data_IF_750335154294
#
_entry.id   IF_750335154294
#
_cell.length_a   1.000
_cell.length_b   1.000
_cell.length_c   1.000
_cell.angle_alpha   90.00
_cell.angle_beta   90.00
_cell.angle_gamma   90.00
#
_symmetry.space_group_name_H-M   'P 1'
#
loop_
_entity.id
_entity.type
_entity.pdbx_description
1 polymer ?
#
# COMPACT_ATOMS: atom_id res chain seq x y z
N UNK A 1 -12.03 17.69 -9.79
CA UNK A 1 -12.37 16.05 -9.74
C UNK A 1 -11.65 15.52 -10.18
N UNK A 2 -11.12 15.23 -11.48
CA UNK A 2 -10.13 14.29 -11.70
C UNK A 2 -8.63 14.17 -11.43
N UNK A 3 -8.43 15.75 -11.02
CA UNK A 3 -6.82 16.12 -10.54
C UNK A 3 -6.84 15.53 -8.83
N UNK A 4 -7.97 15.80 -8.37
CA UNK A 4 -8.18 15.77 -6.75
C UNK A 4 -8.15 14.40 -6.40
N UNK A 5 -8.72 13.75 -6.79
CA UNK A 5 -8.27 12.24 -6.97
C UNK A 5 -7.32 11.59 -7.35
N UNK A 6 -6.26 12.13 -9.00
CA UNK A 6 -4.92 11.88 -8.87
C UNK A 6 -4.00 12.69 -7.53
N UNK A 7 -4.08 13.34 -6.71
CA UNK A 7 -4.03 13.96 -5.64
C UNK A 7 -3.82 13.48 -4.25
N UNK A 8 -5.11 12.83 -3.83
CA UNK A 8 -5.01 11.85 -3.15
C UNK A 8 -4.88 10.63 -3.27
N UNK A 9 -4.77 9.78 -4.50
CA UNK A 9 -3.86 8.37 -4.19
C UNK A 9 -2.58 8.75 -4.66
N UNK A 10 -2.02 9.83 -4.99
CA UNK A 10 -0.65 9.97 -5.21
C UNK A 10 -0.08 10.32 -3.89
N UNK A 11 -1.16 10.87 -2.63
CA UNK A 11 -0.67 11.21 -1.50
C UNK A 11 -0.69 9.64 -0.10
N UNK A 12 -2.40 9.19 -0.84
CA UNK A 12 -1.62 7.97 -0.18
C UNK A 12 -0.37 6.73 -0.68
N UNK A 13 -0.03 7.20 -1.32
CA UNK A 13 0.77 5.94 -2.24
C UNK A 13 2.15 6.05 -1.74
N UNK A 14 2.46 8.10 -1.57
CA UNK A 14 3.26 8.16 -0.15
C UNK A 14 3.36 8.14 0.78
N UNK A 15 2.52 7.96 1.28
CA UNK A 15 1.92 7.43 2.89
C UNK A 15 2.28 5.61 3.00
N UNK A 16 2.00 5.39 2.44
CA UNK A 16 2.08 3.59 1.92
C UNK A 16 3.44 3.42 1.90
N UNK A 17 4.01 4.47 1.19
CA UNK A 17 5.67 3.61 0.59
C UNK A 17 6.54 4.39 2.25
N UNK A 18 5.83 4.66 3.28
CA UNK A 18 6.88 5.61 4.88
C UNK A 18 6.51 4.20 5.32
N UNK A 19 5.71 2.70 5.31
CA UNK A 19 5.67 1.70 6.22
C UNK A 19 6.54 0.91 6.08
N UNK A 20 6.78 0.66 4.64
CA UNK A 20 7.57 -0.36 4.42
C UNK A 20 9.41 -0.38 4.21
N UNK A 21 9.78 -1.32 4.63
CA UNK A 21 11.45 -0.99 4.67
C UNK A 21 11.95 -0.53 2.92
N UNK A 22 13.19 0.29 3.12
CA UNK A 22 13.52 0.27 1.57
C UNK A 22 14.26 -1.29 0.94
N UNK A 23 13.32 -1.06 -0.29
CA UNK A 23 14.17 -2.51 -0.99
C UNK A 23 12.79 -3.46 -0.94
N UNK A 24 11.87 -3.26 0.36
CA UNK A 24 10.69 -4.04 0.49
C UNK A 24 9.35 -4.31 -0.91
N UNK A 25 9.41 -6.03 -1.20
CA UNK A 25 8.75 -6.19 -2.44
C UNK A 25 7.08 -6.06 -1.97
N UNK A 26 6.46 -5.02 -2.32
CA UNK A 26 5.36 -4.38 -2.34
C UNK A 26 4.05 -4.32 -3.82
N UNK A 27 3.37 -4.93 -4.07
CA UNK A 27 2.19 -4.64 -4.98
C UNK A 27 1.20 -3.99 -4.76
N UNK A 28 0.33 -3.20 -5.58
CA UNK A 28 -0.84 -2.56 -5.13
C UNK A 28 -1.76 -3.90 -6.02
N UNK A 29 -2.72 -4.46 -5.44
CA UNK A 29 -3.54 -5.84 -5.70
C UNK A 29 -4.64 -4.95 -6.10
N UNK A 30 -5.20 -3.95 -5.74
CA UNK A 30 -6.51 -3.04 -5.62
C UNK A 30 -6.39 -2.10 -4.98
N UNK A 31 -6.92 -0.82 -5.42
CA UNK A 31 -7.28 0.50 -4.81
C UNK A 31 -8.97 0.80 -5.69
N UNK A 32 -9.61 1.75 -4.83
CA UNK A 32 -10.57 1.91 -4.50
C UNK A 32 -10.79 3.57 -3.88
N UNK A 33 -11.44 4.36 -4.59
CA UNK A 33 -12.18 5.43 -3.95
C UNK A 33 -13.37 5.26 -3.59
N UNK A 34 -13.54 5.76 -2.12
CA UNK A 34 -14.78 5.71 -1.81
C UNK A 34 -15.15 7.55 -2.01
N UNK A 35 -16.11 7.46 -2.52
CA UNK A 35 -16.66 9.16 -1.86
C UNK A 35 -17.47 9.49 -1.11
N UNK A 36 -18.00 8.66 -0.59
CA UNK A 36 -18.88 8.58 0.76
C UNK A 36 -17.81 9.67 1.67
N UNK A 37 -16.99 8.63 1.74
CA UNK A 37 -16.33 8.66 3.08
C UNK A 37 -14.64 9.43 2.78
N UNK A 38 -15.02 9.88 1.87
CA UNK A 38 -13.60 10.85 1.16
C UNK A 38 -12.41 9.64 1.14
N UNK A 39 -12.06 8.74 0.77
CA UNK A 39 -11.24 7.46 1.30
C UNK A 39 -10.73 7.27 0.18
N UNK A 40 -9.37 6.40 0.17
CA UNK A 40 -8.52 5.67 -0.93
C UNK A 40 -8.94 4.07 0.34
N UNK A 41 -9.24 2.83 -0.38
CA UNK A 41 -8.82 1.49 0.38
C UNK A 41 -7.93 0.95 -0.85
N UNK A 42 -6.86 0.23 0.20
CA UNK A 42 -5.74 -0.02 -1.34
C UNK A 42 -5.63 -1.33 -0.40
N UNK A 43 -5.70 -2.75 -1.41
CA UNK A 43 -4.91 -3.98 -1.07
C UNK A 43 -3.64 -3.88 -1.31
N UNK A 44 -2.57 -4.19 -0.89
CA UNK A 44 -1.22 -4.73 -1.13
C UNK A 44 -0.90 -5.78 -0.28
N UNK A 45 -0.02 -6.67 -1.39
CA UNK A 45 0.49 -8.03 -1.47
C UNK A 45 2.18 -7.71 -0.52
N UNK A 46 2.68 -7.74 0.37
CA UNK A 46 4.17 -7.97 0.52
C UNK A 46 4.35 -9.36 0.80
N UNK A 47 5.70 -9.32 0.63
CA UNK A 47 6.66 -10.36 1.29
C UNK A 47 6.90 -9.55 3.05
N UNK A 48 6.68 -11.08 3.57
CA UNK A 48 7.22 -10.41 5.15
C UNK A 48 8.76 -10.58 5.32
N UNK A 49 9.62 -10.65 6.33
CA UNK A 49 10.67 -10.57 6.59
C UNK A 49 10.95 -12.17 6.98
N UNK A 50 10.10 -13.04 7.08
CA UNK A 50 9.90 -14.46 7.30
C UNK A 50 10.00 -14.97 6.10
N UNK A 51 10.07 -14.27 4.84
CA UNK A 51 9.76 -14.60 3.11
C UNK A 51 8.49 -15.13 2.60
N UNK A 52 7.06 -15.05 3.87
CA UNK A 52 6.00 -15.06 3.87
C UNK A 52 5.11 -14.34 2.29
N UNK A 53 4.18 -14.58 2.00
CA UNK A 53 3.42 -13.07 1.65
C UNK A 53 2.00 -13.20 2.31
N UNK A 54 1.92 -12.24 2.03
CA UNK A 54 0.80 -11.72 3.13
C UNK A 54 0.05 -10.30 2.28
N UNK A 55 -1.08 -10.30 2.68
CA UNK A 55 -1.87 -9.22 2.08
C UNK A 55 -2.60 -8.54 2.94
N UNK A 56 -2.05 -7.15 2.44
CA UNK A 56 -2.62 -6.13 4.12
C UNK A 56 -3.17 -5.11 3.15
N UNK A 57 -4.29 -4.52 3.99
CA UNK A 57 -5.15 -3.63 3.55
C UNK A 57 -5.07 -2.64 4.54
N UNK A 58 -5.38 -1.43 4.00
CA UNK A 58 -5.00 0.20 4.07
C UNK A 58 -6.59 0.69 3.90
N UNK A 59 -6.88 2.15 4.71
CA UNK A 59 -7.87 2.91 4.32
C UNK A 59 -7.25 4.04 4.64
N UNK A 60 -7.01 5.39 4.02
CA UNK A 60 -6.37 6.56 3.48
C UNK A 60 -7.54 7.15 3.73
N UNK A 61 -7.67 8.36 4.96
CA UNK A 61 -9.12 9.38 4.64
C UNK A 61 -8.21 10.17 3.79
N UNK A 62 -8.22 10.92 2.83
CA UNK A 62 -8.11 12.02 2.32
C UNK A 62 -8.16 13.24 2.85
N UNK A 63 -9.38 13.52 4.04
CA UNK A 63 -9.50 14.65 4.50
C UNK A 63 -8.60 14.73 5.92
N UNK A 64 -8.16 13.67 7.11
CA UNK A 64 -7.37 13.67 7.44
C UNK A 64 -6.21 13.59 7.36
N UNK A 65 -5.73 13.06 6.07
CA UNK A 65 -4.39 12.59 5.49
C UNK A 65 -3.86 11.87 6.57
N UNK A 66 -4.62 10.61 6.82
CA UNK A 66 -4.41 9.62 8.15
C UNK A 66 -4.41 8.35 7.21
N UNK A 67 -3.91 7.07 7.57
CA UNK A 67 -3.71 6.16 6.69
C UNK A 67 -4.00 5.12 8.23
N UNK A 68 -5.41 3.88 7.98
CA UNK A 68 -5.25 3.08 8.67
C UNK A 68 -5.35 2.11 8.22
N UNK A 69 -4.50 1.12 9.04
CA UNK A 69 -4.73 -0.51 8.88
C UNK A 69 -5.40 -0.99 9.47
N UNK A 70 -6.29 -1.96 8.26
CA UNK A 70 -7.52 -2.30 8.73
C UNK A 70 -7.52 -3.97 8.20
N UNK A 71 -6.41 -4.60 7.90
CA UNK A 71 -6.45 -6.21 7.72
C UNK A 71 -4.88 -6.95 7.68
N UNK A 72 -4.80 -7.79 7.50
CA UNK A 72 -3.75 -8.65 7.38
C UNK A 72 -4.31 -10.29 6.94
N UNK A 73 -3.92 -11.05 5.90
CA UNK A 73 -4.16 -12.15 5.59
C UNK A 73 -3.33 -12.57 5.08
N UNK A 74 -2.67 -13.60 5.53
CA UNK A 74 -1.67 -15.00 4.49
C UNK A 74 -2.00 -15.38 2.86
N UNK A 75 -1.35 -15.32 2.09
CA UNK A 75 -1.40 -15.43 1.23
C UNK A 75 -0.43 -16.55 0.34
N UNK A 76 -1.02 -17.59 -0.54
CA UNK A 76 -0.22 -18.57 -1.12
C UNK A 76 0.49 -18.23 -2.10
N UNK A 77 2.20 -18.58 -1.99
CA UNK A 77 3.07 -18.65 -3.59
C UNK A 77 2.49 -18.51 -4.93
N UNK A 78 1.36 -19.32 -4.64
CA UNK A 78 0.90 -19.57 -6.31
C UNK A 78 0.18 -18.06 -6.49
N UNK A 79 -0.62 -17.65 -5.58
CA UNK A 79 -1.66 -16.56 -5.54
C UNK A 79 -0.82 -15.20 -5.36
N UNK A 80 0.34 -14.99 -4.87
CA UNK A 80 1.18 -14.18 -4.99
C UNK A 80 1.83 -13.89 -5.98
N UNK A 81 2.48 -15.06 -6.96
CA UNK A 81 2.83 -15.34 -8.40
C UNK A 81 1.92 -14.57 -9.37
N UNK A 82 0.53 -14.79 -9.43
CA UNK A 82 -0.64 -14.14 -10.00
C UNK A 82 -0.89 -12.87 -9.66
N UNK A 83 -1.03 -12.47 -8.55
CA UNK A 83 -0.78 -10.67 -8.17
C UNK A 83 0.26 -10.26 -8.83
N UNK A 84 1.63 -10.57 -8.96
CA UNK A 84 2.98 -9.80 -9.22
C UNK A 84 3.05 -9.76 -10.87
N UNK A 85 1.99 -10.87 -11.40
CA UNK A 85 2.18 -10.47 -12.78
C UNK A 85 1.27 -9.59 -13.84
N UNK A 86 0.34 -8.96 -12.55
CA UNK A 86 -0.52 -8.21 -12.96
C UNK A 86 -0.94 -6.90 -12.62
N UNK A 87 -0.79 -6.56 -11.25
CA UNK A 87 -0.44 -5.68 -10.35
C UNK A 87 0.61 -4.73 -10.48
N UNK A 88 0.73 -3.27 -10.78
CA UNK A 88 1.53 -2.76 -10.36
C UNK A 88 1.98 -2.69 -9.12
N UNK A 89 3.46 -2.01 -8.88
CA UNK A 89 4.56 -2.47 -8.07
C UNK A 89 4.58 -0.84 -7.54
N UNK A 90 4.33 -0.86 -5.62
CA UNK A 90 4.36 0.32 -5.28
C UNK A 90 5.75 0.77 -5.16
N UNK A 91 6.50 1.81 -5.60
CA UNK A 91 7.37 2.53 -5.08
C UNK A 91 7.75 3.12 -4.06
N UNK A 92 8.34 1.91 -3.33
CA UNK A 92 9.19 2.38 -2.43
C UNK A 92 10.55 3.27 -2.70
N UNK A 93 10.28 4.66 -2.09
CA UNK A 93 11.34 5.47 -2.44
C UNK A 93 12.23 5.19 -1.03
N UNK A 94 13.63 5.18 -1.03
CA UNK A 94 15.14 5.08 -0.79
C UNK A 94 14.75 5.82 0.53
N UNK A 95 14.04 5.58 1.72
CA UNK A 95 13.44 6.08 3.33
C UNK A 95 14.94 5.85 3.56
N UNK A 96 15.85 7.12 3.99
CA UNK A 96 17.06 7.16 4.38
C UNK A 96 16.35 7.01 6.08
N UNK A 97 15.93 6.02 6.93
CA UNK A 97 15.74 5.79 7.97
C UNK A 97 17.33 6.35 8.99
N UNK A 98 17.10 7.65 9.05
CA UNK A 98 17.60 8.17 10.33
C UNK A 98 17.50 7.62 11.40
N UNK A 99 18.54 6.47 12.02
CA UNK A 99 18.57 5.50 13.32
C UNK A 99 18.41 6.76 14.36
N UNK A 100 17.80 7.11 15.06
CA UNK A 100 17.99 7.56 15.96
C UNK A 100 18.22 6.75 17.18
N UNK A 101 20.10 6.82 17.57
CA UNK A 101 20.39 6.31 18.60
C UNK A 101 20.15 6.43 20.30
#
# INVERSE_FOLDING_TARGET
>A
MADELATGRNACYQRLATIFPTGALVWIESEEYDAENMCWRVTLLHRNTSGQWERLRYRYDVVADILHFTGMTPVRDEEAVRIRRTAPRLTIGRTVQARSA
#
